data_IF_312121277960
#
_entry.id   IF_312121277960
#
_cell.length_a   1.000
_cell.length_b   1.000
_cell.length_c   1.000
_cell.angle_alpha   90.00
_cell.angle_beta   90.00
_cell.angle_gamma   90.00
#
_symmetry.space_group_name_H-M   'P 1'
#
loop_
_entity.id
_entity.type
_entity.pdbx_description
1 polymer ?
#
# COMPACT_ATOMS: atom_id res chain seq x y z
N UNK A 1 -4.77 1.00 23.46
CA UNK A 1 -3.41 1.51 22.83
C UNK A 1 -3.85 3.03 22.47
N UNK A 2 -2.99 3.92 22.74
CA UNK A 2 -2.93 5.11 22.38
C UNK A 2 -2.32 5.14 20.55
N UNK A 3 -1.96 4.10 20.02
CA UNK A 3 -2.00 4.39 18.61
C UNK A 3 -3.14 3.96 17.95
N UNK A 4 -3.38 2.77 17.93
CA UNK A 4 -4.80 2.54 17.45
C UNK A 4 -6.11 3.52 17.41
N UNK A 5 -6.50 4.52 18.45
CA UNK A 5 -7.07 5.43 18.95
C UNK A 5 -6.64 6.79 18.29
N UNK A 6 -5.23 7.42 17.94
CA UNK A 6 -5.14 7.83 16.78
C UNK A 6 -5.28 7.75 15.68
N UNK A 7 -5.17 6.44 15.28
CA UNK A 7 -4.98 5.97 13.86
C UNK A 7 -6.95 6.30 13.48
N UNK A 8 -7.48 5.79 14.07
CA UNK A 8 -8.97 5.38 13.73
C UNK A 8 -9.36 6.53 13.92
N UNK A 9 -9.33 7.82 15.11
CA UNK A 9 -9.72 9.15 14.84
C UNK A 9 -9.11 10.66 14.51
N UNK A 10 -7.91 10.10 13.82
CA UNK A 10 -7.32 11.11 13.08
C UNK A 10 -6.88 11.13 11.89
N UNK A 11 -6.06 10.14 11.80
CA UNK A 11 -5.22 9.60 10.02
C UNK A 11 -6.77 8.83 9.19
N UNK A 12 -6.91 7.61 9.40
CA UNK A 12 -7.90 6.72 9.00
C UNK A 12 -9.10 7.55 8.31
N UNK A 13 -9.87 8.69 9.06
CA UNK A 13 -10.84 9.17 8.27
C UNK A 13 -10.47 10.07 6.62
N UNK A 14 -9.53 10.92 7.14
CA UNK A 14 -8.35 11.63 5.72
C UNK A 14 -7.75 10.35 4.84
N UNK A 15 -7.24 9.11 5.61
CA UNK A 15 -7.53 8.32 4.20
C UNK A 15 -8.33 7.91 3.78
N UNK A 16 -9.68 7.65 4.34
CA UNK A 16 -10.56 7.39 3.58
C UNK A 16 -11.44 8.13 3.00
N UNK A 17 -11.23 9.44 3.06
CA UNK A 17 -11.51 10.57 2.21
C UNK A 17 -11.00 10.19 0.68
N UNK A 18 -9.65 10.26 0.54
CA UNK A 18 -8.79 9.97 -0.26
C UNK A 18 -9.07 8.41 -0.96
N UNK A 19 -9.51 7.42 -0.48
CA UNK A 19 -10.48 6.30 -1.29
C UNK A 19 -9.01 4.92 -0.84
N UNK A 20 -8.43 5.56 0.39
CA UNK A 20 -7.64 4.22 0.78
C UNK A 20 -8.12 3.83 2.02
N UNK A 21 -7.22 2.90 2.89
CA UNK A 21 -7.43 2.69 4.39
C UNK A 21 -6.49 2.28 4.93
N UNK A 22 -6.07 2.52 6.35
CA UNK A 22 -4.50 1.87 6.73
C UNK A 22 -5.04 0.60 7.65
N UNK A 23 -4.80 -0.23 8.47
CA UNK A 23 -4.63 -1.20 9.58
C UNK A 23 -3.66 -1.32 10.20
N UNK A 24 -3.65 -1.27 11.17
CA UNK A 24 -2.75 -1.37 12.16
C UNK A 24 -2.11 -3.00 12.67
N UNK A 25 -1.55 -3.43 12.25
CA UNK A 25 -0.67 -4.92 12.21
C UNK A 25 0.24 -5.02 13.13
N UNK A 26 0.96 -3.73 14.31
CA UNK A 26 1.79 -4.19 15.32
C UNK A 26 2.57 -3.09 15.63
N UNK A 27 2.80 -2.94 17.10
CA UNK A 27 3.89 -2.35 17.66
C UNK A 27 4.93 -2.96 18.19
N UNK A 28 6.24 -2.92 17.65
CA UNK A 28 7.55 -3.40 18.17
C UNK A 28 8.73 -2.94 18.35
N UNK A 29 9.27 -2.34 19.48
CA UNK A 29 10.65 -1.98 19.40
C UNK A 29 10.69 -0.37 18.70
N UNK A 30 9.84 0.33 18.87
CA UNK A 30 9.72 1.84 18.15
C UNK A 30 9.14 1.60 16.68
N UNK A 31 8.75 0.50 15.96
CA UNK A 31 8.23 0.25 14.78
C UNK A 31 7.02 0.24 14.73
N UNK A 32 6.13 1.32 14.46
CA UNK A 32 4.45 0.53 13.90
C UNK A 32 4.60 0.27 12.42
N UNK A 33 3.61 -1.25 12.57
CA UNK A 33 3.94 -1.77 11.66
C UNK A 33 2.07 -1.45 10.96
N UNK A 34 2.03 -1.26 9.97
CA UNK A 34 0.58 -0.67 8.79
C UNK A 34 0.36 -1.52 7.74
N UNK A 35 -0.26 -1.86 7.22
CA UNK A 35 -1.01 -2.10 6.05
C UNK A 35 -1.71 -1.10 5.82
N UNK A 36 -1.32 -0.70 4.15
CA UNK A 36 -1.81 0.58 3.51
C UNK A 36 -3.02 -0.14 2.26
N UNK A 37 -3.89 0.12 2.20
CA UNK A 37 -5.01 -0.42 1.45
C UNK A 37 -5.29 0.86 0.42
N UNK A 38 -5.63 0.56 -0.82
CA UNK A 38 -6.89 1.18 -0.99
C UNK A 38 -5.71 2.27 -2.70
N UNK A 39 -6.42 3.26 -2.89
CA UNK A 39 -5.66 4.75 -3.10
C UNK A 39 -4.48 5.08 -2.66
N UNK A 40 -3.49 4.50 -1.86
CA UNK A 40 -2.36 4.32 -0.84
C UNK A 40 -1.60 3.65 -1.02
N UNK A 41 -2.05 3.08 -2.09
CA UNK A 41 -1.17 1.37 -1.41
C UNK A 41 -0.62 0.98 -3.44
N UNK A 42 -1.12 1.80 -4.57
CA UNK A 42 -0.92 1.87 -5.70
C UNK A 42 0.09 2.29 -6.09
N UNK A 43 0.47 3.90 -5.42
CA UNK A 43 1.41 4.66 -6.23
C UNK A 43 2.63 4.57 -5.06
N UNK A 44 3.83 4.69 -5.52
CA UNK A 44 4.61 4.70 -4.83
C UNK A 44 5.66 5.90 -3.74
N UNK A 45 4.85 7.23 -4.73
CA UNK A 45 4.94 8.40 -4.17
C UNK A 45 3.93 8.59 -3.25
N UNK A 46 2.75 7.86 -3.46
CA UNK A 46 1.73 8.13 -2.35
C UNK A 46 1.69 7.15 -1.01
N UNK A 47 2.31 6.38 -1.25
CA UNK A 47 3.01 5.48 0.12
C UNK A 47 3.92 5.83 0.59
N UNK A 48 4.84 6.38 0.20
CA UNK A 48 6.23 7.22 1.06
C UNK A 48 5.36 8.38 2.14
N UNK A 49 4.70 9.46 0.87
CA UNK A 49 3.99 10.58 1.35
C UNK A 49 3.21 10.50 2.69
N UNK A 50 2.16 9.11 2.57
CA UNK A 50 1.32 9.02 3.77
C UNK A 50 2.35 8.49 4.77
N UNK A 51 3.20 7.42 4.24
CA UNK A 51 3.87 6.83 5.38
C UNK A 51 4.66 7.97 6.39
N UNK A 52 5.23 9.18 5.98
CA UNK A 52 6.00 9.86 6.20
C UNK A 52 4.35 10.95 6.95
N UNK A 53 3.55 11.27 6.75
CA UNK A 53 2.82 11.86 7.51
C UNK A 53 2.36 11.58 8.90
N UNK A 54 1.57 9.73 8.74
CA UNK A 54 1.75 8.99 9.80
C UNK A 54 2.74 9.10 10.62
N UNK A 55 3.81 9.04 10.07
CA UNK A 55 5.17 8.83 11.13
C UNK A 55 5.34 9.85 12.20
N UNK A 56 5.12 11.44 11.15
CA UNK A 56 5.37 12.49 12.24
C UNK A 56 4.51 12.87 12.67
N UNK A 57 3.21 12.51 12.70
CA UNK A 57 1.59 12.81 13.53
C UNK A 57 2.43 11.37 14.70
N UNK A 58 2.25 10.42 14.68
CA UNK A 58 2.54 9.35 15.70
C UNK A 58 3.61 10.01 16.24
N UNK A 59 4.68 10.42 15.71
CA UNK A 59 5.90 10.62 16.45
C UNK A 59 5.39 11.88 17.72
N UNK A 60 4.58 12.68 17.13
CA UNK A 60 4.44 14.42 17.80
C UNK A 60 3.36 13.72 18.95
N UNK A 61 2.60 12.50 18.50
CA UNK A 61 1.92 11.71 20.00
C UNK A 61 2.37 11.39 20.48
N UNK A 62 2.96 10.60 20.09
CA UNK A 62 3.46 9.12 20.90
C UNK A 62 5.16 9.24 20.90
N UNK A 63 5.92 9.69 21.36
CA UNK A 63 7.08 10.02 21.21
C UNK A 63 7.85 8.38 21.05
N UNK A 64 7.74 7.79 21.97
CA UNK A 64 8.08 6.15 21.65
C UNK A 64 8.08 5.73 20.20
N UNK A 65 7.34 6.01 19.34
CA UNK A 65 7.59 5.74 17.99
C UNK A 65 8.68 6.33 17.46
N UNK A 66 9.26 5.26 16.75
CA UNK A 66 10.47 5.75 16.27
C UNK A 66 10.50 6.26 14.71
N UNK A 67 9.56 4.86 13.97
CA UNK A 67 9.34 4.65 12.83
C UNK A 67 7.85 4.11 12.57
N UNK A 68 7.59 4.17 11.36
CA UNK A 68 6.56 3.83 10.46
C UNK A 68 6.74 2.54 9.61
N UNK A 69 6.49 1.37 9.46
CA UNK A 69 6.69 0.45 8.29
C UNK A 69 5.54 -0.21 7.44
N UNK A 70 5.60 -0.37 6.19
CA UNK A 70 4.17 -0.88 5.34
C UNK A 70 4.53 -1.71 5.43
N UNK A 71 3.32 -2.93 5.74
CA UNK A 71 3.22 -5.05 5.90
C UNK A 71 2.36 -5.09 4.72
N UNK A 72 2.42 -6.10 4.28
CA UNK A 72 1.84 -7.40 3.63
C UNK A 72 1.35 -8.56 4.15
N UNK A 73 0.30 -8.59 4.29
CA UNK A 73 -0.04 -10.22 5.03
C UNK A 73 -0.27 -11.45 3.77
N UNK A 74 -0.28 -12.33 4.10
CA UNK A 74 -0.50 -13.23 2.87
C UNK A 74 -1.30 -13.11 1.98
N UNK A 75 -2.93 -12.87 2.07
CA UNK A 75 -3.67 -12.18 0.63
C UNK A 75 -2.62 -11.33 -0.14
N UNK A 76 -2.22 -10.25 0.51
CA UNK A 76 -1.68 -9.45 -0.42
C UNK A 76 -0.42 -10.05 -1.13
N UNK A 77 0.28 -10.81 -0.46
CA UNK A 77 1.36 -11.98 -1.31
C UNK A 77 1.34 -12.26 -2.42
N UNK A 78 -0.39 -13.15 -2.51
CA UNK A 78 -0.83 -14.18 -3.33
C UNK A 78 -1.79 -13.22 -4.38
N UNK A 79 -2.05 -12.00 -3.93
CA UNK A 79 -2.77 -10.89 -4.96
C UNK A 79 -1.44 -10.67 -6.06
N UNK A 80 -0.76 -10.10 -5.65
CA UNK A 80 0.60 -10.01 -6.64
C UNK A 80 1.15 -10.55 -7.46
N UNK A 81 1.23 -12.01 -6.50
CA UNK A 81 1.81 -12.95 -7.17
C UNK A 81 0.79 -13.45 -8.63
N UNK A 82 -0.74 -13.74 -8.36
CA UNK A 82 -1.49 -14.03 -9.38
C UNK A 82 -1.93 -12.68 -10.18
N UNK A 83 -1.67 -11.80 -9.84
CA UNK A 83 -1.51 -10.48 -10.75
C UNK A 83 0.03 -10.31 -11.95
N UNK A 84 1.14 -10.52 -11.33
CA UNK A 84 1.73 -10.88 -12.11
C UNK A 84 2.19 -11.96 -12.94
N UNK A 85 1.09 -12.71 -12.47
CA UNK A 85 1.14 -14.19 -13.48
C UNK A 85 0.48 -13.87 -14.48
N UNK A 86 -0.77 -13.30 -14.15
CA UNK A 86 -2.14 -12.45 -15.61
C UNK A 86 -0.86 -11.73 -16.51
N UNK A 87 -0.38 -10.86 -16.08
CA UNK A 87 0.21 -9.93 -16.64
C UNK A 87 1.42 -10.54 -17.91
N UNK A 88 2.18 -11.61 -17.47
CA UNK A 88 2.95 -12.25 -18.13
C UNK A 88 2.07 -13.13 -18.80
N UNK A 89 0.89 -13.71 -18.90
CA UNK A 89 0.56 -14.74 -19.57
C UNK A 89 -0.48 -13.42 -20.87
N UNK A 90 -0.99 -11.99 -20.32
CA UNK A 90 -0.90 -11.19 -21.01
C UNK A 90 -0.35 -10.43 -22.16
N UNK A 91 1.11 -10.65 -21.96
CA UNK A 91 2.35 -10.14 -22.51
C UNK A 91 2.58 -11.14 -23.47
N UNK A 92 2.44 -12.15 -23.36
CA UNK A 92 2.41 -13.52 -24.33
C UNK A 92 1.27 -13.62 -25.41
N UNK A 93 0.28 -13.36 -24.75
CA UNK A 93 -1.03 -13.10 -26.07
C UNK A 93 -0.67 -12.41 -27.11
N UNK A 94 -0.13 -10.93 -26.64
CA UNK A 94 0.08 -10.04 -27.46
C UNK A 94 1.19 -10.04 -28.88
N UNK A 95 1.81 -10.97 -28.92
CA UNK A 95 3.15 -11.28 -29.46
C UNK A 95 2.56 -12.33 -30.20
N UNK A 96 1.63 -12.72 -30.81
CA UNK A 96 0.60 -13.42 -31.65
C UNK A 96 0.21 -12.59 -32.64
N UNK A 97 0.26 -10.97 -33.01
CA UNK A 97 -0.09 -10.17 -34.08
C UNK A 97 0.41 -10.77 -35.31
N UNK A 98 -0.24 -11.59 -36.25
CA UNK A 98 0.46 -11.74 -37.66
C UNK A 98 0.28 -10.75 -38.43
N UNK A 99 1.72 -10.25 -38.97
CA UNK A 99 2.22 -9.42 -39.48
C UNK A 99 0.67 -9.79 -40.93
N UNK A 100 -0.13 -8.90 -41.32
CA UNK A 100 -1.24 -8.84 -42.49
C UNK A 100 -0.15 -7.70 -43.02
N UNK A 101 0.64 -7.74 -44.33
CA UNK A 101 -0.03 -8.01 -45.42
C UNK A 101 -0.62 -7.33 -45.78
N UNK A 102 -1.00 -6.08 -46.34
CA UNK A 102 -1.85 -5.22 -47.30
C UNK A 102 -1.01 -5.35 -48.70
N UNK A 103 -1.80 -6.09 -49.28
CA UNK A 103 -0.56 -5.45 -50.90
C UNK A 103 -1.90 -4.66 -51.92
N UNK A 104 -0.51 -3.68 -52.54
CA UNK A 104 -0.55 -2.57 -53.23
C UNK A 104 -1.42 -1.21 -53.07
#
# INVERSE_FOLDING_TARGET
MMIKELLDTRIRPTVQEDGGDIVFMGYEGGVVKLKMQGSCSSCPSSIVTLKNGVQNMLQFYIPEVESVEQVFDEADRMIESEFERFEKNLKTLKQQEPSGGGPH
#
